data_IF_261371734152
#
_entry.id   IF_261371734152
#
_cell.length_a   1.000
_cell.length_b   1.000
_cell.length_c   1.000
_cell.angle_alpha   90.00
_cell.angle_beta   90.00
_cell.angle_gamma   90.00
#
_symmetry.space_group_name_H-M   'P 1'
#
loop_
_entity.id
_entity.type
_entity.pdbx_description
1 polymer ?
#
# COMPACT_ATOMS: atom_id res chain seq x y z
N UNK A 1 11.31 -9.58 9.49
CA UNK A 1 12.26 -8.56 10.71
C UNK A 1 13.23 -8.75 10.40
N UNK A 2 13.97 -9.94 10.78
CA UNK A 2 15.29 -10.20 10.59
C UNK A 2 16.04 -10.55 9.97
N UNK A 3 14.96 -11.34 8.45
CA UNK A 3 15.58 -11.73 7.08
C UNK A 3 15.80 -9.91 6.46
N UNK A 4 14.93 -8.90 6.77
CA UNK A 4 14.86 -7.75 6.18
C UNK A 4 16.30 -7.16 6.36
N UNK A 5 16.22 -7.07 7.94
CA UNK A 5 17.40 -6.69 8.03
C UNK A 5 18.65 -6.84 7.81
N UNK A 6 18.94 -8.45 7.82
CA UNK A 6 20.28 -9.25 7.37
C UNK A 6 20.22 -8.66 5.99
N UNK A 7 19.34 -8.20 4.87
CA UNK A 7 19.74 -8.38 3.78
C UNK A 7 19.94 -6.02 3.56
N UNK A 8 19.43 -5.48 4.11
CA UNK A 8 19.21 -4.07 4.02
C UNK A 8 20.55 -3.66 5.06
N UNK A 9 20.42 -3.68 5.98
CA UNK A 9 21.52 -3.23 7.12
C UNK A 9 23.08 -3.03 6.70
N UNK A 10 23.43 -4.22 5.89
CA UNK A 10 24.66 -4.12 5.31
C UNK A 10 24.48 -2.61 4.18
N UNK A 11 23.69 -2.88 3.26
CA UNK A 11 24.19 -1.47 2.94
C UNK A 11 23.98 0.14 3.29
N UNK A 12 23.06 -0.24 4.24
CA UNK A 12 22.45 0.94 4.89
C UNK A 12 24.00 1.41 5.84
N UNK A 13 24.49 0.59 6.25
CA UNK A 13 25.81 0.83 7.22
C UNK A 13 26.76 1.00 5.92
N UNK A 14 26.92 0.53 4.77
CA UNK A 14 28.13 0.50 4.07
C UNK A 14 28.05 2.16 3.47
N UNK A 15 26.67 2.90 3.06
CA UNK A 15 25.89 3.90 2.82
C UNK A 15 26.22 4.93 4.08
N UNK A 16 26.74 4.88 4.94
CA UNK A 16 26.71 5.32 6.36
C UNK A 16 25.42 6.40 7.05
N UNK A 17 24.30 5.48 6.62
CA UNK A 17 22.88 5.62 6.93
C UNK A 17 21.97 5.65 5.98
N UNK A 18 22.56 5.99 4.75
CA UNK A 18 21.53 5.84 3.41
C UNK A 18 20.99 4.54 2.47
N UNK A 19 20.51 4.76 1.60
CA UNK A 19 20.36 3.55 0.95
C UNK A 19 20.32 4.12 -0.62
N UNK A 20 21.65 4.07 -1.34
CA UNK A 20 21.62 4.14 -2.60
C UNK A 20 20.98 2.78 -3.75
N UNK A 21 19.98 3.56 -3.59
CA UNK A 21 19.18 2.05 -4.89
C UNK A 21 18.83 2.75 -6.16
N UNK A 22 18.65 2.52 -7.09
CA UNK A 22 18.74 3.07 -8.82
C UNK A 22 17.34 3.85 -8.65
N UNK A 23 17.17 4.62 -9.81
CA UNK A 23 15.86 5.61 -9.90
C UNK A 23 15.47 6.13 -9.18
N UNK A 24 13.84 5.71 -9.28
CA UNK A 24 12.59 6.75 -8.31
C UNK A 24 13.16 6.39 -7.02
N UNK A 25 13.22 5.70 -6.51
CA UNK A 25 13.66 5.28 -4.71
C UNK A 25 14.42 6.81 -4.35
N UNK A 26 15.91 7.14 -4.97
CA UNK A 26 16.12 8.36 -4.76
C UNK A 26 15.85 8.75 -5.21
N UNK A 27 15.65 9.18 -6.33
CA UNK A 27 14.96 10.72 -7.23
C UNK A 27 13.60 11.18 -6.44
N UNK A 28 12.83 10.35 -6.38
CA UNK A 28 11.87 10.85 -5.88
C UNK A 28 10.87 10.57 -4.87
N UNK A 29 10.87 9.13 -4.59
CA UNK A 29 10.64 8.64 -3.32
C UNK A 29 11.03 9.36 -1.83
N UNK A 30 12.30 9.56 -1.27
CA UNK A 30 13.34 9.89 -0.80
C UNK A 30 12.76 11.67 -0.55
N UNK A 31 12.50 12.35 -1.50
CA UNK A 31 11.95 13.43 -1.77
C UNK A 31 11.10 14.03 -1.45
N UNK A 32 10.10 13.17 -1.78
CA UNK A 32 8.20 13.15 -1.58
C UNK A 32 8.32 12.66 -0.29
N UNK A 33 9.06 11.53 0.66
CA UNK A 33 8.89 11.77 1.74
C UNK A 33 9.61 12.89 3.02
N UNK A 34 10.62 13.72 2.51
CA UNK A 34 11.01 15.22 2.87
C UNK A 34 9.87 15.99 2.88
N UNK A 35 9.10 16.24 1.70
CA UNK A 35 9.04 17.38 1.36
C UNK A 35 7.51 17.13 1.93
N UNK A 36 6.81 16.16 1.81
CA UNK A 36 5.23 15.84 2.65
C UNK A 36 5.35 15.70 4.08
N UNK A 37 6.44 15.15 4.48
CA UNK A 37 7.14 15.86 5.78
C UNK A 37 6.91 17.00 6.92
N UNK A 38 7.77 17.84 5.77
CA UNK A 38 7.85 19.43 5.99
C UNK A 38 6.00 19.99 5.88
N UNK A 39 5.83 20.02 4.47
CA UNK A 39 4.30 20.56 4.44
C UNK A 39 3.05 20.05 5.00
N UNK A 40 3.06 18.95 5.71
CA UNK A 40 2.10 18.41 7.09
C UNK A 40 2.33 19.05 7.91
N UNK A 41 3.98 19.50 8.43
CA UNK A 41 4.02 19.68 9.96
C UNK A 41 4.13 21.68 9.99
N UNK A 42 3.85 21.72 8.68
CA UNK A 42 3.76 23.64 8.15
C UNK A 42 5.08 23.91 8.77
N UNK A 43 6.24 23.45 8.00
CA UNK A 43 7.81 24.00 8.22
C UNK A 43 8.08 24.78 6.98
N UNK A 44 6.96 25.37 5.93
CA UNK A 44 6.99 26.07 5.00
C UNK A 44 8.69 25.65 4.40
N UNK A 45 8.33 25.48 3.05
CA UNK A 45 9.17 25.69 1.59
C UNK A 45 9.71 26.93 1.79
N UNK A 46 10.45 27.25 0.85
CA UNK A 46 11.03 28.83 0.71
C UNK A 46 9.75 29.55 0.09
N UNK A 47 9.18 28.69 -0.47
CA UNK A 47 8.40 29.40 -1.09
C UNK A 47 6.86 29.86 -0.97
N UNK A 48 6.55 29.33 0.37
CA UNK A 48 5.45 29.97 1.24
C UNK A 48 4.77 28.37 1.21
N UNK A 49 5.30 27.48 0.23
CA UNK A 49 4.19 26.23 0.36
C UNK A 49 4.38 25.33 1.44
N UNK A 50 3.16 24.94 2.03
CA UNK A 50 3.00 24.29 3.20
C UNK A 50 2.22 25.20 4.47
N UNK A 51 1.54 26.22 4.34
CA UNK A 51 0.20 26.41 5.32
C UNK A 51 -0.39 25.46 5.53
N UNK A 52 -1.12 25.23 6.83
CA UNK A 52 -1.60 23.82 7.24
C UNK A 52 -3.60 24.39 6.83
N UNK A 53 -3.41 25.94 6.12
CA UNK A 53 -4.44 26.41 5.18
C UNK A 53 -5.15 26.24 3.92
N UNK A 54 -3.61 25.90 3.02
CA UNK A 54 -2.99 25.62 1.94
C UNK A 54 -2.96 24.32 1.27
N UNK A 55 -3.51 23.40 0.51
CA UNK A 55 -3.43 22.27 -0.01
C UNK A 55 -2.82 22.49 -1.59
N UNK A 56 -2.70 23.35 -2.11
CA UNK A 56 -1.78 24.11 -3.15
C UNK A 56 -0.43 24.50 -3.12
N UNK A 57 0.79 23.72 -3.62
CA UNK A 57 1.44 24.10 -4.13
C UNK A 57 2.23 24.79 -5.61
N UNK A 58 3.20 25.23 -5.34
CA UNK A 58 3.57 25.79 -6.89
C UNK A 58 4.79 24.82 -7.26
N UNK A 59 5.95 24.28 -5.94
CA UNK A 59 7.00 23.47 -6.03
C UNK A 59 6.26 22.07 -6.79
N UNK A 60 4.78 21.65 -6.16
CA UNK A 60 4.43 20.25 -6.99
C UNK A 60 3.76 20.57 -8.38
N UNK A 61 3.79 19.43 -9.09
CA UNK A 61 4.00 19.88 -10.77
C UNK A 61 3.88 21.03 -11.15
N UNK A 62 4.70 21.94 -11.20
CA UNK A 62 4.29 23.52 -11.52
C UNK A 62 2.81 24.02 -11.27
N UNK A 63 2.46 23.35 -9.69
CA UNK A 63 1.28 23.95 -9.15
C UNK A 63 0.42 23.33 -9.05
N UNK A 64 0.24 22.38 -8.10
CA UNK A 64 -0.79 21.14 -8.06
C UNK A 64 -1.26 21.00 -6.41
N UNK A 65 -2.61 20.73 -6.14
CA UNK A 65 -2.68 20.39 -5.08
C UNK A 65 -2.20 18.73 -4.94
N UNK A 66 -1.75 19.58 -3.34
CA UNK A 66 -0.84 18.50 -2.88
C UNK A 66 -1.41 17.01 -2.62
N UNK A 67 -2.79 16.90 -2.50
CA UNK A 67 -3.78 15.65 -2.38
C UNK A 67 -3.60 14.80 -3.56
N UNK A 68 -3.97 15.82 -4.47
CA UNK A 68 -3.91 14.79 -5.69
C UNK A 68 -2.48 14.24 -6.20
N UNK A 69 -1.67 15.05 -5.84
CA UNK A 69 -0.17 14.86 -6.41
C UNK A 69 0.60 13.70 -5.52
N UNK A 70 -0.43 13.21 -4.34
CA UNK A 70 0.47 12.37 -3.47
C UNK A 70 -0.17 11.30 -2.91
N UNK A 71 -1.71 11.34 -3.36
CA UNK A 71 -2.52 10.52 -2.78
C UNK A 71 -2.08 8.86 -2.93
N UNK A 72 -1.40 8.92 -4.17
CA UNK A 72 -1.32 7.69 -4.82
C UNK A 72 0.18 7.06 -4.32
N UNK A 73 1.06 8.00 -3.60
CA UNK A 73 2.46 7.93 -3.39
C UNK A 73 2.43 7.44 -1.77
N UNK A 74 1.56 8.78 -1.06
CA UNK A 74 1.96 8.50 0.35
C UNK A 74 0.70 8.95 1.29
N UNK A 75 -0.01 9.16 0.86
CA UNK A 75 -1.63 9.81 1.85
C UNK A 75 -2.08 8.26 2.62
N UNK A 76 -1.94 7.32 2.30
CA UNK A 76 -2.83 6.33 2.41
C UNK A 76 -1.97 5.00 2.90
N UNK A 77 -0.28 5.46 2.65
CA UNK A 77 0.57 4.61 3.47
C UNK A 77 1.13 4.83 5.13
N UNK A 78 0.24 4.01 5.59
CA UNK A 78 0.82 3.74 7.02
C UNK A 78 2.10 4.16 7.49
N UNK A 79 3.29 3.79 6.95
CA UNK A 79 4.55 3.98 6.60
C UNK A 79 4.93 5.03 7.04
N UNK A 80 4.60 5.88 5.36
CA UNK A 80 4.46 7.37 6.04
C UNK A 80 3.93 8.11 6.93
N UNK A 81 2.81 7.72 7.23
CA UNK A 81 2.42 8.67 8.67
C UNK A 81 3.09 8.22 9.75
N UNK A 82 3.35 7.03 9.70
CA UNK A 82 4.57 6.56 11.24
C UNK A 82 6.33 7.48 11.08
N UNK A 83 6.35 7.89 10.21
CA UNK A 83 7.31 8.49 9.35
C UNK A 83 7.55 10.30 10.06
N UNK A 84 6.10 10.78 9.91
CA UNK A 84 5.61 12.26 10.31
C UNK A 84 6.07 12.11 11.92
N UNK A 85 6.15 11.01 12.53
CA UNK A 85 6.84 11.49 14.17
C UNK A 85 8.55 11.51 13.69
N UNK A 86 9.27 11.18 13.01
CA UNK A 86 10.42 11.89 13.30
C UNK A 86 10.73 13.52 12.48
N UNK A 87 11.95 13.94 12.79
CA UNK A 87 12.39 14.75 12.27
C UNK A 87 12.59 14.96 10.41
N UNK A 88 11.93 16.21 10.02
CA UNK A 88 12.32 15.83 8.17
C UNK A 88 13.60 16.00 7.90
N UNK A 89 15.02 16.33 8.37
CA UNK A 89 16.05 15.42 8.31
C UNK A 89 16.09 14.31 8.47
N UNK A 90 15.87 13.61 9.05
CA UNK A 90 15.93 12.36 9.32
C UNK A 90 15.32 11.11 8.39
N UNK A 91 14.60 11.85 7.82
CA UNK A 91 13.86 10.97 6.55
C UNK A 91 14.73 10.39 5.49
N UNK A 92 15.77 10.68 5.02
CA UNK A 92 16.61 9.83 4.31
C UNK A 92 17.19 8.55 4.74
N UNK A 93 17.73 9.01 6.49
CA UNK A 93 18.07 8.09 6.95
C UNK A 93 16.74 7.06 7.39
N UNK A 94 15.45 7.33 7.55
CA UNK A 94 14.63 6.34 7.68
C UNK A 94 14.62 5.61 6.91
N UNK A 95 14.58 5.70 5.33
CA UNK A 95 13.92 4.62 4.30
C UNK A 95 14.60 3.15 4.61
N UNK A 96 15.57 3.20 5.18
CA UNK A 96 15.65 1.46 5.29
C UNK A 96 15.25 0.70 6.30
N UNK A 97 15.02 1.56 7.89
CA UNK A 97 14.62 1.20 8.56
C UNK A 97 12.54 0.92 8.14
N UNK A 98 12.26 2.25 7.44
CA UNK A 98 11.01 1.54 7.20
C UNK A 98 10.60 0.71 5.94
N UNK A 99 11.81 0.35 5.09
CA UNK A 99 11.31 -0.63 4.66
C UNK A 99 11.35 -2.10 5.03
N UNK A 100 12.42 -2.41 6.07
CA UNK A 100 12.29 -3.25 6.98
C UNK A 100 10.93 -3.87 7.61
N UNK A 101 10.58 -2.27 8.08
CA UNK A 101 9.18 -2.91 8.17
C UNK A 101 8.66 -3.03 7.65
N UNK A 102 8.44 -2.41 6.12
CA UNK A 102 7.47 -3.05 5.04
C UNK A 102 7.69 -4.54 5.37
N UNK A 103 8.91 -5.01 5.24
CA UNK A 103 9.04 -6.30 4.67
C UNK A 103 8.66 -7.38 5.80
N UNK A 104 8.70 -6.92 7.02
CA UNK A 104 8.54 -7.38 8.12
C UNK A 104 6.59 -7.70 8.49
N UNK A 105 5.69 -6.47 8.07
CA UNK A 105 4.40 -6.43 8.00
C UNK A 105 4.13 -7.24 6.81
N UNK A 106 4.60 -7.55 5.73
CA UNK A 106 4.29 -8.53 4.52
C UNK A 106 4.41 -9.87 5.36
N UNK A 107 5.43 -9.69 5.40
CA UNK A 107 5.75 -11.73 6.40
C UNK A 107 5.42 -11.92 7.04
N UNK A 108 4.83 -10.65 8.18
CA UNK A 108 3.41 -11.03 9.53
C UNK A 108 2.05 -11.75 8.98
N UNK A 109 1.80 -10.43 7.83
CA UNK A 109 0.29 -10.92 7.22
C UNK A 109 0.37 -12.20 6.38
N UNK A 110 0.78 -12.58 5.87
CA UNK A 110 1.61 -13.80 5.16
C UNK A 110 1.66 -15.27 5.91
N UNK A 111 2.25 -14.84 7.10
CA UNK A 111 2.45 -16.08 8.17
C UNK A 111 1.23 -16.15 8.66
N UNK A 112 0.59 -15.05 8.71
CA UNK A 112 -1.16 -15.44 9.82
C UNK A 112 -1.95 -15.77 8.93
N UNK A 113 -1.88 -15.45 7.47
CA UNK A 113 -2.62 -16.12 6.25
C UNK A 113 -2.28 -17.61 5.87
N UNK A 114 -1.04 -17.92 6.12
CA UNK A 114 -0.49 -19.28 5.65
C UNK A 114 -0.81 -20.31 6.83
N UNK A 115 -0.28 -20.00 7.98
CA UNK A 115 -0.61 -20.67 9.54
C UNK A 115 -2.05 -21.77 9.45
N UNK A 116 -3.27 -21.33 8.95
CA UNK A 116 -3.96 -21.95 8.64
C UNK A 116 -4.29 -22.98 7.57
N UNK A 117 -3.60 -22.85 6.60
CA UNK A 117 -3.28 -23.95 5.73
C UNK A 117 -2.17 -24.73 5.74
N UNK A 118 -1.44 -24.10 6.56
CA UNK A 118 0.35 -25.10 6.69
C UNK A 118 0.11 -25.52 8.01
N UNK A 119 0.08 -26.86 8.04
CA UNK A 119 0.71 -27.40 9.73
C UNK A 119 1.56 -27.17 10.60
N UNK A 120 2.76 -27.12 9.79
CA UNK A 120 4.20 -27.17 10.32
C UNK A 120 4.51 -25.64 9.92
N UNK A 121 4.27 -24.62 11.47
CA UNK A 121 4.91 -23.67 11.31
C UNK A 121 6.53 -22.90 10.51
N UNK A 122 7.38 -24.01 10.75
CA UNK A 122 8.51 -23.76 10.17
C UNK A 122 7.84 -23.46 8.15
N UNK A 123 7.53 -24.35 8.33
CA UNK A 123 7.00 -23.97 6.61
C UNK A 123 5.76 -23.05 6.02
N UNK A 124 5.17 -22.35 7.35
CA UNK A 124 4.68 -21.18 7.14
C UNK A 124 5.72 -20.03 7.22
N UNK A 125 6.48 -20.06 8.13
CA UNK A 125 7.55 -18.84 8.09
C UNK A 125 7.86 -18.86 7.10
N UNK A 126 8.44 -20.42 6.05
CA UNK A 126 9.03 -20.12 5.35
C UNK A 126 8.47 -19.95 3.74
N UNK A 127 7.21 -20.18 3.78
CA UNK A 127 5.84 -19.48 2.69
C UNK A 127 6.07 -17.98 2.79
N UNK A 128 5.74 -17.03 4.22
CA UNK A 128 5.98 -15.99 4.48
C UNK A 128 7.27 -15.28 3.95
N UNK A 129 8.22 -15.42 4.36
CA UNK A 129 9.56 -15.37 3.87
C UNK A 129 10.05 -14.78 2.15
N UNK A 130 9.30 -16.28 1.50
CA UNK A 130 9.15 -16.34 -0.14
C UNK A 130 8.19 -15.38 -0.36
N UNK A 131 6.98 -15.43 0.40
CA UNK A 131 6.41 -13.91 -0.23
C UNK A 131 6.53 -12.30 -0.26
N UNK A 132 7.34 -12.20 1.19
CA UNK A 132 7.83 -11.40 0.98
C UNK A 132 8.99 -10.65 0.13
N UNK A 133 9.89 -11.70 -0.10
CA UNK A 133 10.98 -11.40 -0.48
C UNK A 133 10.64 -12.03 -2.48
N UNK A 134 9.37 -12.30 -2.58
CA UNK A 134 9.35 -12.57 -3.58
C UNK A 134 9.83 -11.39 -4.81
N UNK A 135 10.08 -11.97 -6.10
CA UNK A 135 10.86 -11.55 -7.05
C UNK A 135 10.09 -10.10 -7.47
N UNK A 136 8.98 -9.92 -7.56
CA UNK A 136 7.66 -8.64 -7.41
C UNK A 136 7.95 -8.12 -6.22
N UNK A 137 8.38 -8.37 -5.04
CA UNK A 137 8.66 -7.76 -4.17
C UNK A 137 9.87 -6.89 -4.52
N UNK A 138 11.13 -7.41 -4.17
CA UNK A 138 12.87 -7.13 -4.69
C UNK A 138 12.82 -6.08 -5.62
N UNK A 139 12.49 -6.66 -6.77
CA UNK A 139 11.67 -5.49 -8.41
C UNK A 139 11.44 -4.00 -7.82
N UNK A 140 10.51 -4.45 -7.20
CA UNK A 140 9.59 -2.97 -6.97
C UNK A 140 10.11 -2.18 -5.62
N UNK A 141 10.80 -2.53 -4.86
CA UNK A 141 12.01 -1.14 -4.31
C UNK A 141 12.18 -0.36 -4.45
N UNK A 142 12.50 -0.21 -5.94
CA UNK A 142 12.14 0.95 -6.98
C UNK A 142 11.09 1.75 -7.26
N UNK A 143 10.25 1.48 -6.58
CA UNK A 143 8.52 1.77 -6.67
C UNK A 143 8.27 1.81 -4.81
N UNK A 144 9.15 2.87 -4.01
CA UNK A 144 9.02 2.44 -2.51
C UNK A 144 7.92 2.11 -1.92
N UNK A 145 6.53 2.78 -3.10
CA UNK A 145 4.82 2.90 -2.52
C UNK A 145 4.43 1.43 -2.80
N UNK A 146 5.11 0.88 -3.85
CA UNK A 146 4.41 -0.26 -3.72
C UNK A 146 4.81 -1.34 -3.03
N UNK A 147 5.84 -1.56 -2.23
CA UNK A 147 6.30 -2.24 -1.38
C UNK A 147 4.58 -2.38 -0.16
N UNK A 148 4.54 -0.68 0.31
CA UNK A 148 3.15 -1.00 0.85
C UNK A 148 2.02 -1.87 0.62
N UNK A 149 1.55 -2.19 -1.21
CA UNK A 149 0.97 -2.90 -1.58
C UNK A 149 1.15 -4.12 -1.07
N UNK A 150 2.23 -5.11 -1.32
CA UNK A 150 2.68 -6.12 -0.68
C UNK A 150 2.85 -6.34 0.64
N UNK A 151 3.10 -5.28 1.69
CA UNK A 151 2.87 -5.39 2.87
C UNK A 151 1.45 -5.34 3.32
N UNK A 152 0.78 -5.23 3.00
CA UNK A 152 -0.55 -4.70 3.48
C UNK A 152 -1.50 -6.04 2.81
N UNK A 153 -1.45 -5.95 1.70
CA UNK A 153 -2.60 -7.17 0.83
C UNK A 153 -2.75 -8.54 1.73
N UNK A 154 -1.44 -9.36 2.38
CA UNK A 154 -2.00 -10.55 3.02
C UNK A 154 -3.18 -10.42 4.24
N UNK A 155 -2.93 -9.24 5.23
CA UNK A 155 -3.96 -9.12 6.13
C UNK A 155 -5.31 -8.66 5.68
N UNK A 156 -5.71 -8.20 3.95
CA UNK A 156 -7.26 -8.51 3.93
C UNK A 156 -7.48 -9.65 3.71
N UNK A 157 -6.52 -10.70 2.70
CA UNK A 157 -6.88 -12.31 2.48
C UNK A 157 -7.11 -12.54 4.15
N UNK A 158 -6.03 -12.39 4.72
CA UNK A 158 -6.03 -12.92 6.22
C UNK A 158 -7.86 -12.54 7.00
N UNK A 159 -8.10 -11.50 6.77
CA UNK A 159 -9.50 -10.93 7.11
C UNK A 159 -10.41 -11.44 6.49
N UNK A 160 -10.65 -11.83 5.35
CA UNK A 160 -11.41 -12.58 4.51
C UNK A 160 -11.52 -13.45 5.35
N UNK A 161 -10.55 -14.27 5.62
CA UNK A 161 -10.82 -15.78 6.12
C UNK A 161 -11.42 -15.40 7.71
N UNK A 162 -11.16 -15.16 8.03
CA UNK A 162 -11.64 -14.59 9.76
C UNK A 162 -13.15 -14.46 9.53
N UNK A 163 -13.57 -13.60 8.60
CA UNK A 163 -15.02 -13.18 8.48
C UNK A 163 -15.86 -14.61 8.18
N UNK A 164 -14.98 -15.05 7.25
CA UNK A 164 -15.77 -16.64 6.66
C UNK A 164 -15.78 -17.83 7.66
N UNK A 165 -14.23 -17.32 8.30
CA UNK A 165 -14.67 -18.85 9.59
C UNK A 165 -15.10 -18.91 10.62
N UNK A 166 -14.77 -17.74 10.93
CA UNK A 166 -14.72 -17.29 12.40
C UNK A 166 -15.98 -16.48 12.63
N UNK A 167 -16.81 -15.74 11.92
CA UNK A 167 -18.11 -14.87 11.64
C UNK A 167 -17.05 -13.34 12.45
N UNK A 168 -16.26 -13.23 12.19
CA UNK A 168 -15.54 -11.82 12.67
C UNK A 168 -15.94 -10.61 12.00
N UNK A 169 -16.61 -9.64 12.74
CA UNK A 169 -17.13 -8.90 11.97
C UNK A 169 -16.39 -7.43 12.03
N UNK A 170 -16.26 -6.64 10.85
CA UNK A 170 -15.45 -5.41 10.98
C UNK A 170 -13.84 -5.62 10.34
N UNK A 171 -13.15 -6.48 10.95
CA UNK A 171 -12.07 -6.56 9.94
C UNK A 171 -11.99 -6.71 8.47
N UNK A 172 -12.47 -7.59 7.93
CA UNK A 172 -12.53 -7.26 6.51
C UNK A 172 -12.73 -5.69 6.09
N UNK A 173 -13.65 -5.32 6.67
CA UNK A 173 -14.09 -3.61 6.34
C UNK A 173 -12.52 -3.11 6.58
N UNK A 174 -12.13 -2.86 7.75
CA UNK A 174 -10.81 -2.40 7.73
C UNK A 174 -9.69 -2.30 7.00
N UNK A 175 -9.48 -3.78 6.46
CA UNK A 175 -8.14 -3.95 5.86
C UNK A 175 -9.00 -3.70 4.52
N UNK A 176 -10.11 -3.80 3.82
CA UNK A 176 -10.72 -3.36 2.61
C UNK A 176 -10.36 -1.31 2.25
N UNK A 177 -10.48 -0.96 3.84
CA UNK A 177 -10.04 0.47 3.89
C UNK A 177 -8.79 0.95 3.32
N UNK A 178 -8.33 -0.30 4.01
CA UNK A 178 -6.56 0.36 4.68
C UNK A 178 -6.03 0.11 3.02
N UNK A 179 -6.01 -0.88 2.44
CA UNK A 179 -5.91 -1.20 1.69
C UNK A 179 -5.74 -0.62 0.22
N UNK A 180 -7.37 -0.10 -0.10
CA UNK A 180 -8.31 0.94 -0.72
C UNK A 180 -7.05 2.75 -0.62
N UNK A 181 -7.34 3.23 0.70
CA UNK A 181 -6.41 4.04 1.25
C UNK A 181 -5.33 3.97 0.74
N UNK A 182 -4.09 3.26 1.35
CA UNK A 182 -2.77 2.83 0.44
C UNK A 182 -2.67 3.39 -0.56
N UNK A 183 -3.57 2.15 -1.93
CA UNK A 183 -3.07 2.46 -3.07
C UNK A 183 -4.57 2.24 -4.12
N UNK A 184 -5.01 3.39 -4.29
CA UNK A 184 -6.42 3.06 -5.29
C UNK A 184 -6.30 2.19 -6.08
N UNK A 185 -4.93 2.23 -7.10
CA UNK A 185 -4.61 1.85 -8.58
C UNK A 185 -4.45 0.19 -8.23
N UNK A 186 -3.38 -0.23 -6.96
CA UNK A 186 -3.26 -1.83 -7.14
C UNK A 186 -4.29 -2.36 -6.24
N UNK A 187 -5.59 -1.67 -5.52
CA UNK A 187 -6.55 -2.09 -5.27
C UNK A 187 -7.58 -2.67 -6.30
N UNK A 188 -7.61 -2.29 -7.07
CA UNK A 188 -8.40 -3.22 -8.52
C UNK A 188 -8.27 -4.11 -8.87
N UNK A 189 -6.87 -4.80 -8.84
CA UNK A 189 -6.45 -5.74 -8.92
C UNK A 189 -6.45 -6.78 -7.64
N UNK A 190 -6.27 -6.09 -6.77
CA UNK A 190 -6.80 -6.72 -5.30
C UNK A 190 -8.09 -7.03 -5.57
N UNK A 191 -9.05 -6.51 -5.98
CA UNK A 191 -10.39 -6.87 -5.46
C UNK A 191 -10.81 -8.30 -6.66
N UNK A 192 -10.11 -8.01 -8.14
CA UNK A 192 -10.26 -9.20 -8.49
C UNK A 192 -9.33 -10.30 -8.27
N UNK A 193 -8.27 -10.16 -7.28
CA UNK A 193 -8.13 -11.39 -6.99
C UNK A 193 -9.17 -11.88 -5.43
N UNK A 194 -9.65 -11.00 -5.34
CA UNK A 194 -10.21 -11.13 -4.27
C UNK A 194 -11.72 -12.21 -4.16
N UNK A 195 -11.99 -11.56 -5.70
CA UNK A 195 -13.43 -12.20 -5.96
C UNK A 195 -12.62 -13.55 -6.64
N UNK A 196 -11.77 -13.87 -7.50
CA UNK A 196 -11.42 -15.11 -8.06
C UNK A 196 -11.02 -15.88 -6.81
N UNK A 197 -10.44 -15.62 -5.63
CA UNK A 197 -9.66 -16.12 -4.37
C UNK A 197 -11.49 -16.92 -3.85
N UNK A 198 -12.30 -15.87 -3.98
CA UNK A 198 -13.57 -16.39 -3.19
C UNK A 198 -14.19 -17.72 -4.05
N UNK A 199 -14.24 -17.57 -5.28
CA UNK A 199 -14.97 -18.38 -6.11
C UNK A 199 -14.14 -19.76 -6.08
N UNK A 200 -12.44 -19.80 -5.84
CA UNK A 200 -11.89 -21.10 -6.18
C UNK A 200 -12.20 -21.38 -4.59
N UNK A 201 -12.24 -20.99 -3.49
CA UNK A 201 -12.95 -21.35 -2.23
C UNK A 201 -14.33 -21.93 -2.32
N UNK A 202 -15.32 -21.42 -2.86
CA UNK A 202 -16.46 -21.86 -3.00
C UNK A 202 -16.33 -23.17 -3.67
N UNK A 203 -16.26 -22.68 -4.97
CA UNK A 203 -16.14 -24.15 -5.71
C UNK A 203 -14.92 -25.22 -5.02
N UNK A 204 -14.58 -25.35 -4.29
CA UNK A 204 -13.64 -26.07 -3.58
C UNK A 204 -14.36 -26.40 -2.59
N UNK A 205 -15.52 -26.10 -1.80
CA UNK A 205 -16.14 -26.36 -0.57
C UNK A 205 -15.46 -26.09 0.24
N UNK A 206 -14.44 -24.90 0.67
CA UNK A 206 -13.54 -24.65 1.51
C UNK A 206 -14.46 -23.82 2.25
N UNK A 207 -15.30 -22.70 1.28
CA UNK A 207 -16.17 -21.40 2.02
C UNK A 207 -17.83 -22.04 1.67
N UNK A 208 -18.70 -22.47 3.19
CA UNK A 208 -19.96 -22.61 2.72
C UNK A 208 -20.51 -21.17 2.09
N UNK A 209 -21.06 -21.02 1.05
CA UNK A 209 -21.47 -19.99 0.51
C UNK A 209 -23.33 -20.11 1.16
N UNK A 210 -23.27 -19.39 2.21
CA UNK A 210 -24.67 -18.78 2.70
C UNK A 210 -25.36 -17.51 2.28
N UNK A 211 -26.74 -17.03 2.02
CA UNK A 211 -27.02 -15.93 1.61
C UNK A 211 -26.54 -14.82 3.17
N UNK A 212 -26.94 -15.14 4.06
CA UNK A 212 -25.91 -14.86 5.43
C UNK A 212 -24.76 -14.39 5.31
N UNK A 213 -23.46 -14.49 4.69
CA UNK A 213 -22.68 -14.89 4.65
C UNK A 213 -22.07 -13.52 3.18
N UNK A 214 -23.17 -13.84 2.32
CA UNK A 214 -22.74 -12.65 1.32
C UNK A 214 -23.06 -12.11 1.93
N UNK A 215 -24.21 -11.44 2.24
CA UNK A 215 -24.57 -10.09 2.52
C UNK A 215 -23.91 -9.69 3.32
N UNK A 216 -23.11 -10.23 4.42
CA UNK A 216 -22.60 -9.35 5.43
C UNK A 216 -21.04 -9.27 4.79
N UNK A 217 -20.20 -10.08 4.07
CA UNK A 217 -19.16 -9.96 2.98
C UNK A 217 -19.77 -8.70 2.06
N UNK A 218 -20.69 -8.31 1.34
CA UNK A 218 -20.77 -7.38 0.63
C UNK A 218 -21.13 -6.25 1.63
N UNK A 219 -21.11 -6.04 2.59
CA UNK A 219 -21.79 -4.86 3.42
C UNK A 219 -21.11 -4.34 4.19
N UNK A 220 -19.56 -5.53 4.38
CA UNK A 220 -17.98 -4.77 5.01
C UNK A 220 -17.12 -4.55 3.84
N UNK A 221 -17.14 -4.96 2.30
CA UNK A 221 -17.11 -4.39 1.32
C UNK A 221 -17.02 -3.04 0.70
N UNK A 222 -18.67 -2.96 1.33
CA UNK A 222 -19.48 -1.53 0.91
C UNK A 222 -18.72 -0.70 1.83
N UNK A 223 -18.93 -1.10 3.03
CA UNK A 223 -18.39 -0.31 4.18
C UNK A 223 -16.81 -0.01 4.21
N UNK A 224 -15.89 -0.89 3.65
CA UNK A 224 -14.41 -0.57 3.54
C UNK A 224 -14.14 0.48 2.69
N UNK A 225 -14.48 0.05 1.58
CA UNK A 225 -14.67 1.03 0.69
C UNK A 225 -15.51 2.39 0.82
N UNK A 226 -16.11 2.49 1.75
CA UNK A 226 -16.74 3.77 1.75
C UNK A 226 -15.59 4.82 2.75
N UNK A 227 -15.03 3.69 3.96
CA UNK A 227 -13.99 4.35 4.68
C UNK A 227 -12.53 5.02 3.52
N UNK A 228 -12.26 4.28 2.59
CA UNK A 228 -11.37 4.51 1.43
C UNK A 228 -12.02 5.45 0.66
N UNK A 229 -13.19 6.12 0.88
CA UNK A 229 -13.69 7.38 -0.27
C UNK A 229 -13.20 8.52 0.11
N UNK A 230 -12.70 8.81 1.35
CA UNK A 230 -11.76 10.13 1.67
C UNK A 230 -10.53 10.11 0.26
N UNK A 231 -9.74 9.58 0.48
CA UNK A 231 -9.00 9.27 -0.53
C UNK A 231 -9.11 8.93 -2.25
N UNK A 232 -10.15 8.04 -2.29
CA UNK A 232 -10.87 7.66 -3.65
C UNK A 232 -11.77 8.86 -4.74
N UNK A 233 -12.22 9.57 -3.68
CA UNK A 233 -13.43 10.53 -4.44
C UNK A 233 -12.39 11.66 -4.89
N UNK A 234 -11.31 12.26 -3.91
CA UNK A 234 -10.28 13.47 -4.71
C UNK A 234 -10.13 13.16 -6.13
N UNK A 235 -9.25 11.74 -6.18
CA UNK A 235 -8.34 11.18 -6.76
C UNK A 235 -9.83 10.74 -8.20
N UNK A 236 -10.63 10.03 -7.83
CA UNK A 236 -11.64 10.03 -9.13
C UNK A 236 -11.87 11.19 -9.83
N UNK A 237 -12.47 12.79 -9.01
CA UNK A 237 -12.42 13.78 -9.38
C UNK A 237 -11.79 14.14 -10.54
N UNK A 238 -10.51 14.22 -10.11
CA UNK A 238 -9.29 14.58 -10.42
C UNK A 238 -8.83 13.46 -11.34
N UNK A 239 -9.38 12.84 -11.81
CA UNK A 239 -8.85 12.08 -13.14
C UNK A 239 -9.99 12.35 -13.91
N UNK A 240 -11.57 12.96 -13.69
CA UNK A 240 -12.49 13.04 -14.65
C UNK A 240 -12.36 14.06 -15.14
N UNK A 241 -11.84 15.07 -14.03
CA UNK A 241 -11.07 16.69 -14.75
C UNK A 241 -9.78 16.78 -15.48
N UNK A 242 -9.41 15.43 -15.65
CA UNK A 242 -7.92 15.76 -16.70
C UNK A 242 -8.08 15.26 -18.31
N UNK A 243 -7.78 16.39 -18.96
CA UNK A 243 -7.96 17.22 -20.25
C UNK A 243 -7.52 15.66 -21.19
N UNK A 244 -6.29 15.18 -20.68
CA UNK A 244 -5.88 13.67 -21.21
C UNK A 244 -6.35 13.00 -20.82
N UNK A 245 -7.91 12.59 -22.21
CA UNK A 245 -8.90 11.56 -21.80
C UNK A 245 -8.26 10.61 -22.65
N UNK A 246 -8.15 9.28 -21.85
CA UNK A 246 -7.48 7.94 -22.10
C UNK A 246 -8.57 7.35 -23.66
N UNK A 247 -8.57 7.67 -24.23
CA UNK A 247 -9.35 7.24 -24.81
C UNK A 247 -9.33 5.66 -25.21
N UNK A 248 -10.42 5.14 -24.51
CA UNK A 248 -10.03 3.86 -24.72
C UNK A 248 -9.85 2.53 -25.60
N UNK A 249 -10.85 3.17 -26.89
CA UNK A 249 -10.79 3.39 -28.40
C UNK A 249 -9.23 3.09 -28.74
N UNK A 250 -8.50 3.74 -28.45
CA UNK A 250 -6.88 3.74 -29.27
C UNK A 250 -6.32 2.55 -28.54
N UNK A 251 -6.52 2.27 -27.06
CA UNK A 251 -6.00 0.92 -26.82
C UNK A 251 -5.88 -0.49 -27.50
N UNK A 252 -6.80 -0.84 -28.14
CA UNK A 252 -6.93 -1.90 -28.96
C UNK A 252 -6.63 -1.90 -30.71
N UNK A 253 -6.27 -0.88 -30.77
CA UNK A 253 -5.08 -0.13 -32.02
C UNK A 253 -3.67 -1.22 -31.87
N UNK A 254 -3.47 -1.37 -31.10
CA UNK A 254 -1.68 -2.63 -30.68
C UNK A 254 -2.40 -4.27 -31.33
N UNK A 255 -3.73 -4.58 -31.08
CA UNK A 255 -4.04 -5.52 -31.91
C UNK A 255 -4.58 -6.04 -32.90
N UNK A 256 -4.31 -4.41 -33.98
CA UNK A 256 -4.89 -4.38 -35.30
C UNK A 256 -3.46 -4.32 -36.04
#
# INVERSE_FOLDING_TARGET
>A
ALTAALIFLPFYLLDGGFFHYAGDFNSQQISFYRYMNGFLKGLGYPDGAGSVHNTFSWATDLGSGALNAYSFYLYGSPFFWFSLLFPQRWLPYLMVPLLVLKFAVAGGGAYLYLRRYVKDQNYAVLGAVLYAFSGWGLYNIFFNHFIDVLALFPWMLWALDEAVYHGRHGLFAFWVGVNLLNNYFFFVGQVLFLLLYFICKVSAGDFKLTPRLFVHLAFESLLGVGLGAVILWPAVLSLLQNPRTIDLSSGWGFLT
#
